data_IF_290769821843
#
_entry.id   IF_290769821843
#
_cell.length_a   1.000
_cell.length_b   1.000
_cell.length_c   1.000
_cell.angle_alpha   90.00
_cell.angle_beta   90.00
_cell.angle_gamma   90.00
#
_symmetry.space_group_name_H-M   'P 1'
#
loop_
_entity.id
_entity.type
_entity.pdbx_description
1 polymer ?
#
# COMPACT_ATOMS: atom_id res chain seq x y z
N UNK A 1 16.95 11.82 -9.33
CA UNK A 1 16.34 11.23 -8.74
C UNK A 1 16.53 9.84 -7.85
N UNK A 2 15.53 9.87 -6.99
CA UNK A 2 15.44 8.78 -5.82
C UNK A 2 15.16 7.48 -6.39
N UNK A 3 15.44 6.33 -6.54
CA UNK A 3 14.71 5.39 -7.37
C UNK A 3 14.02 4.13 -6.00
N UNK A 4 13.05 3.69 -6.05
CA UNK A 4 12.66 3.09 -4.46
C UNK A 4 11.78 2.30 -5.12
N UNK A 5 12.49 0.84 -5.08
CA UNK A 5 12.28 -0.31 -5.57
C UNK A 5 10.98 -1.21 -4.45
N UNK A 6 9.85 -1.84 -4.64
CA UNK A 6 9.41 -2.41 -3.88
C UNK A 6 8.79 -3.93 -4.41
N UNK A 7 8.48 -4.48 -3.95
CA UNK A 7 7.46 -6.02 -4.14
C UNK A 7 6.10 -5.73 -4.34
N UNK A 8 5.91 -4.78 -3.69
CA UNK A 8 4.29 -4.10 -3.94
C UNK A 8 4.06 -3.64 -5.33
N UNK A 9 5.06 -3.23 -6.19
CA UNK A 9 4.81 -2.92 -7.84
C UNK A 9 4.57 -4.84 -8.39
N UNK A 10 3.31 -4.37 -9.09
CA UNK A 10 3.13 -6.30 -10.12
C UNK A 10 4.23 -6.30 -10.94
N UNK A 11 4.29 -7.41 -11.40
CA UNK A 11 5.82 -7.31 -12.15
C UNK A 11 5.18 -8.67 -13.27
N UNK A 12 3.70 -8.83 -13.37
CA UNK A 12 2.94 -9.97 -14.52
C UNK A 12 1.62 -9.29 -14.78
N UNK A 13 1.80 -7.90 -15.16
CA UNK A 13 0.64 -6.83 -15.88
C UNK A 13 1.02 -7.49 -17.07
N UNK A 14 -0.43 -7.27 -17.40
CA UNK A 14 -0.55 -8.08 -19.34
C UNK A 14 -0.57 -6.43 -20.29
N UNK A 15 0.51 -6.31 -20.79
CA UNK A 15 0.27 -5.20 -21.59
C UNK A 15 0.17 -5.78 -23.41
N UNK A 16 -0.92 -5.72 -24.02
CA UNK A 16 -0.87 -6.00 -25.29
C UNK A 16 -0.66 -7.29 -25.21
N UNK A 17 0.25 -7.75 -26.28
CA UNK A 17 0.98 -9.42 -25.94
C UNK A 17 2.10 -9.82 -25.18
N UNK A 18 2.12 -8.98 -24.30
CA UNK A 18 3.05 -8.94 -23.16
C UNK A 18 2.60 -9.44 -21.74
N UNK A 19 3.22 -10.40 -20.97
CA UNK A 19 2.57 -10.81 -19.72
C UNK A 19 3.36 -10.51 -18.79
N UNK A 20 4.78 -9.92 -19.00
CA UNK A 20 5.65 -9.77 -17.63
C UNK A 20 5.76 -8.71 -17.61
N UNK A 21 4.95 -7.50 -17.87
CA UNK A 21 5.50 -5.87 -17.28
C UNK A 21 4.98 -5.76 -16.09
N UNK A 22 6.11 -4.91 -16.00
CA UNK A 22 5.99 -4.12 -14.23
C UNK A 22 5.39 -2.77 -14.67
N UNK A 23 5.29 -1.94 -13.42
CA UNK A 23 5.00 -0.51 -13.59
C UNK A 23 6.12 0.47 -12.89
N UNK A 24 6.19 1.82 -13.22
CA UNK A 24 7.02 2.39 -12.78
C UNK A 24 5.79 3.95 -12.47
N UNK A 25 6.20 4.05 -10.93
CA UNK A 25 4.95 5.01 -10.17
C UNK A 25 6.09 6.51 -10.49
N UNK A 26 6.33 7.19 -11.14
CA UNK A 26 7.19 8.85 -11.26
C UNK A 26 6.13 9.75 -11.00
N UNK A 27 6.59 10.08 -9.63
CA UNK A 27 5.44 11.38 -9.11
C UNK A 27 5.92 12.34 -8.21
N UNK A 28 5.46 13.46 -8.23
CA UNK A 28 6.03 14.10 -6.81
C UNK A 28 5.25 14.09 -5.29
N UNK A 29 6.29 13.66 -5.17
CA UNK A 29 5.45 12.81 -3.69
C UNK A 29 5.24 14.01 -2.65
N UNK A 30 5.34 14.89 -2.71
CA UNK A 30 5.42 15.19 -1.63
C UNK A 30 3.85 16.40 -2.12
N UNK A 31 3.19 15.70 -2.88
CA UNK A 31 1.74 16.13 -3.55
C UNK A 31 0.81 14.86 -3.08
N UNK A 32 1.32 13.73 -2.28
CA UNK A 32 0.37 13.17 -1.86
C UNK A 32 0.13 13.10 -0.06
N UNK A 33 -0.93 13.25 -0.43
CA UNK A 33 -1.33 12.99 1.60
C UNK A 33 -1.50 12.13 1.68
N UNK A 34 -1.23 11.66 3.12
CA UNK A 34 -1.67 10.72 3.78
C UNK A 34 -2.13 10.50 5.07
N UNK A 35 -3.10 10.99 5.49
CA UNK A 35 -3.75 11.09 6.84
C UNK A 35 -4.47 10.00 7.40
N UNK A 36 -3.53 9.53 8.64
CA UNK A 36 -3.93 9.08 9.85
C UNK A 36 -5.20 9.65 10.59
N UNK A 37 -6.33 9.07 10.56
CA UNK A 37 -7.41 9.55 11.52
C UNK A 37 -7.64 8.66 12.76
N UNK A 38 -7.34 7.32 12.84
CA UNK A 38 -7.56 6.60 13.64
C UNK A 38 -5.72 5.84 14.09
N UNK A 39 -4.91 5.92 14.92
CA UNK A 39 -3.46 5.54 15.33
C UNK A 39 -3.63 4.20 15.25
N UNK A 40 -2.68 3.35 15.09
CA UNK A 40 -2.63 2.06 14.85
C UNK A 40 -2.39 1.46 16.27
N UNK A 41 -4.13 1.14 16.46
CA UNK A 41 -4.19 0.60 18.33
C UNK A 41 -4.01 -1.18 18.07
N UNK A 42 -3.43 -1.58 19.24
CA UNK A 42 -3.26 -2.83 19.22
C UNK A 42 -4.02 -3.43 20.39
N UNK A 43 -5.32 -3.99 20.89
CA UNK A 43 -5.83 -4.39 21.98
C UNK A 43 -5.62 -5.97 22.36
N UNK A 44 -5.85 -6.45 23.29
CA UNK A 44 -5.49 -7.47 23.67
C UNK A 44 -6.97 -7.96 24.14
N UNK A 45 -7.37 -8.78 23.17
CA UNK A 45 -8.55 -9.79 23.78
C UNK A 45 -8.85 -10.91 24.78
N UNK A 46 -8.13 -10.63 25.97
CA UNK A 46 -8.14 -11.16 26.98
C UNK A 46 -8.98 -11.97 27.43
N UNK A 47 -10.33 -11.61 27.94
CA UNK A 47 -11.46 -12.06 28.53
C UNK A 47 -12.42 -12.81 27.32
N UNK A 48 -12.04 -12.85 25.72
CA UNK A 48 -13.42 -13.44 24.91
C UNK A 48 -12.53 -15.24 24.53
N UNK A 49 -11.19 -14.85 24.61
CA UNK A 49 -10.41 -16.88 24.40
C UNK A 49 -9.77 -16.92 25.51
N UNK A 50 -10.41 -16.91 26.82
CA UNK A 50 -9.84 -17.18 28.14
C UNK A 50 -10.13 -18.79 27.92
N UNK A 51 -11.16 -19.08 28.06
CA UNK A 51 -11.93 -20.41 27.61
C UNK A 51 -11.74 -21.70 27.00
N UNK A 52 -10.46 -21.09 25.97
CA UNK A 52 -10.03 -22.04 24.86
C UNK A 52 -8.56 -22.09 25.43
N UNK A 53 -7.58 -21.09 26.62
CA UNK A 53 -6.30 -20.88 26.65
C UNK A 53 -5.70 -20.20 25.32
N UNK A 54 -6.78 -19.20 24.46
CA UNK A 54 -5.81 -18.77 23.10
C UNK A 54 -5.38 -16.99 23.73
N UNK A 55 -4.98 -16.18 23.08
CA UNK A 55 -4.89 -15.35 23.10
C UNK A 55 -5.16 -14.44 21.53
N UNK A 56 -6.31 -14.01 21.83
CA UNK A 56 -6.66 -12.89 20.78
C UNK A 56 -5.86 -11.63 20.69
N UNK A 57 -5.66 -11.10 19.17
CA UNK A 57 -5.03 -9.41 18.78
C UNK A 57 -5.49 -8.92 18.14
N UNK A 58 -5.86 -7.52 18.56
CA UNK A 58 -6.59 -7.22 17.53
C UNK A 58 -6.41 -5.55 17.29
N UNK A 59 -5.59 -5.70 15.90
CA UNK A 59 -5.15 -4.27 15.37
C UNK A 59 -6.01 -3.49 14.39
N UNK A 60 -6.09 -2.50 14.60
CA UNK A 60 -7.24 -1.90 14.15
C UNK A 60 -6.87 -0.27 13.70
N UNK A 61 -6.17 0.10 12.26
CA UNK A 61 -5.60 1.31 11.75
C UNK A 61 -6.79 1.77 11.35
N UNK A 62 -7.03 3.03 10.39
CA UNK A 62 -7.75 3.86 9.88
C UNK A 62 -7.06 4.64 8.83
N UNK A 63 -6.15 4.13 8.19
CA UNK A 63 -5.18 5.17 6.73
C UNK A 63 -6.02 5.73 5.98
N UNK A 64 -5.82 6.93 5.44
CA UNK A 64 -6.50 7.63 3.92
C UNK A 64 -5.39 8.25 2.93
N UNK A 65 -5.48 7.70 2.04
CA UNK A 65 -4.63 8.37 0.89
C UNK A 65 -5.72 9.31 0.00
N UNK A 66 -4.89 10.53 -0.01
CA UNK A 66 -5.78 11.56 -1.14
C UNK A 66 -4.16 11.98 -1.89
N UNK A 67 -4.65 12.18 -2.93
CA UNK A 67 -3.81 13.34 -4.59
C UNK A 67 -4.43 14.27 -3.77
N UNK A 68 -3.16 15.60 -3.50
CA UNK A 68 -2.97 16.97 -3.35
C UNK A 68 -3.44 17.81 -5.30
N UNK A 69 -2.85 16.85 -5.91
CA UNK A 69 -2.64 17.56 -7.42
C UNK A 69 -2.52 16.19 -8.10
N UNK A 70 -3.52 16.23 -9.12
CA UNK A 70 -3.50 14.87 -9.68
C UNK A 70 -2.23 14.71 -10.95
N UNK A 71 -2.33 15.96 -11.61
CA UNK A 71 -1.52 16.02 -13.27
C UNK A 71 0.08 15.62 -12.17
N UNK A 72 0.43 15.87 -11.27
CA UNK A 72 1.77 15.56 -10.72
C UNK A 72 1.83 13.89 -10.56
N UNK A 73 1.40 13.22 -10.81
CA UNK A 73 1.13 11.22 -10.79
C UNK A 73 1.48 10.87 -12.31
N UNK A 74 2.04 10.12 -12.87
CA UNK A 74 2.33 9.48 -14.20
C UNK A 74 2.82 8.09 -13.71
N UNK A 75 2.10 7.30 -14.35
CA UNK A 75 2.20 6.06 -14.46
C UNK A 75 2.30 5.43 -15.94
N UNK A 76 4.17 4.66 -15.80
CA UNK A 76 3.92 4.40 -17.11
C UNK A 76 4.09 2.66 -16.48
N UNK A 77 3.20 2.01 -17.69
CA UNK A 77 3.10 0.79 -17.90
C UNK A 77 3.85 0.06 -18.69
N UNK A 78 4.32 -1.18 -18.77
CA UNK A 78 4.75 -2.22 -20.37
C UNK A 78 6.18 -1.58 -19.94
N UNK A 79 6.66 -1.92 -18.55
CA UNK A 79 8.10 -1.59 -18.56
C UNK A 79 8.47 -3.39 -18.48
N UNK A 80 9.73 -3.90 -18.98
CA UNK A 80 10.00 -5.31 -19.27
C UNK A 80 11.24 -5.11 -18.98
N UNK A 81 11.72 -6.01 -17.96
CA UNK A 81 13.05 -6.50 -17.38
C UNK A 81 14.08 -6.97 -18.13
#
# INVERSE_FOLDING_TARGET
MPLLATNQIPVNLTVGTSSDASEAYTAQWDQLAIGIRTEFVLEFLRERYADFGQYGFIGHLRPNVQLLQPAAFAVDTGIRS
#
